data_IF_024512093081
#
_entry.id   IF_024512093081
#
_cell.length_a   1.000
_cell.length_b   1.000
_cell.length_c   1.000
_cell.angle_alpha   90.00
_cell.angle_beta   90.00
_cell.angle_gamma   90.00
#
_symmetry.space_group_name_H-M   'P 1'
#
loop_
_entity.id
_entity.type
_entity.pdbx_description
1 polymer ?
#
# COMPACT_ATOMS: atom_id res chain seq x y z
N UNK A 1 17.03 -0.88 -16.07
CA UNK A 1 16.09 -0.87 -15.71
C UNK A 1 15.76 -0.93 -14.38
N UNK A 2 14.66 0.08 -14.21
CA UNK A 2 14.21 0.31 -13.10
C UNK A 2 12.82 -0.37 -12.70
N UNK A 3 13.51 -1.98 -12.06
CA UNK A 3 12.71 -2.85 -11.58
C UNK A 3 11.92 -2.12 -9.98
N UNK A 4 10.76 -1.97 -10.32
CA UNK A 4 9.81 -1.56 -9.20
C UNK A 4 9.96 -1.81 -8.09
N UNK A 5 10.87 -2.45 -7.13
CA UNK A 5 11.03 -3.56 -6.23
C UNK A 5 10.45 -2.80 -4.85
N UNK A 6 9.79 -1.47 -4.97
CA UNK A 6 8.87 -1.41 -3.82
C UNK A 6 7.69 -1.27 -3.73
N UNK A 7 6.99 -2.29 -5.24
CA UNK A 7 5.69 -1.85 -5.10
C UNK A 7 4.76 -3.25 -3.85
N UNK A 8 4.37 -2.75 -2.58
CA UNK A 8 3.42 -4.10 -1.96
C UNK A 8 2.64 -4.29 -2.48
N UNK A 9 2.29 -5.99 -2.93
CA UNK A 9 1.31 -6.19 -3.62
C UNK A 9 0.35 -6.71 -2.32
N UNK A 10 -0.52 -5.70 -2.15
CA UNK A 10 -2.13 -5.82 -1.33
C UNK A 10 -2.93 -6.50 -2.01
N UNK A 11 -3.34 -7.71 -1.41
CA UNK A 11 -4.39 -8.77 -1.57
C UNK A 11 -5.67 -7.48 -1.38
N UNK A 12 -6.78 -7.53 -2.36
CA UNK A 12 -8.11 -7.15 -1.83
C UNK A 12 -8.58 -7.85 -0.77
N UNK A 13 -9.01 -7.37 0.23
CA UNK A 13 -9.09 -7.67 2.00
C UNK A 13 -8.05 -7.69 2.89
N UNK A 14 -7.01 -7.72 2.01
CA UNK A 14 -5.99 -7.43 3.14
C UNK A 14 -6.07 -6.22 4.07
N UNK A 15 -6.17 -6.00 5.22
CA UNK A 15 -5.49 -4.85 6.40
C UNK A 15 -4.50 -4.21 6.30
N UNK A 16 -4.28 -3.08 5.72
CA UNK A 16 -2.69 -2.50 5.98
C UNK A 16 -2.90 -1.03 6.63
N UNK A 17 -1.74 -0.58 7.32
CA UNK A 17 -2.26 0.62 7.65
C UNK A 17 -0.73 1.63 7.01
N UNK A 18 -1.78 3.26 7.05
CA UNK A 18 -1.05 4.21 5.91
C UNK A 18 -0.28 4.37 7.09
N UNK A 19 0.87 4.37 6.15
CA UNK A 19 1.88 5.06 7.45
C UNK A 19 2.07 6.92 6.49
N UNK A 20 2.30 6.89 5.47
CA UNK A 20 2.45 8.18 4.57
C UNK A 20 1.42 8.46 3.31
N UNK A 21 0.67 8.94 3.36
CA UNK A 21 -0.44 9.43 2.32
C UNK A 21 -0.26 10.90 1.81
N UNK A 22 0.82 11.70 1.70
CA UNK A 22 1.48 12.74 1.40
C UNK A 22 1.41 12.85 0.26
N UNK A 23 2.07 12.29 -0.82
CA UNK A 23 2.13 11.71 -2.26
C UNK A 23 1.53 11.12 -3.47
N UNK A 24 1.64 11.11 -4.10
CA UNK A 24 0.89 9.92 -5.64
C UNK A 24 1.55 8.36 -5.10
N UNK A 25 2.48 8.26 -4.09
CA UNK A 25 2.70 6.73 -3.48
C UNK A 25 2.37 6.80 -2.10
N UNK A 26 0.90 5.85 -1.72
CA UNK A 26 0.93 6.11 -0.19
C UNK A 26 2.34 4.50 0.33
N UNK A 27 2.87 5.10 1.63
CA UNK A 27 3.31 4.21 1.87
C UNK A 27 2.59 3.16 3.23
N UNK A 28 2.71 1.90 3.02
CA UNK A 28 1.56 1.15 3.65
C UNK A 28 2.39 0.44 4.31
N UNK A 29 1.92 -0.52 5.67
CA UNK A 29 2.47 -1.35 5.98
C UNK A 29 1.61 -2.66 6.45
N UNK A 30 2.05 -3.35 6.35
CA UNK A 30 0.98 -5.05 6.31
C UNK A 30 0.86 -5.64 7.61
N UNK A 31 0.24 -6.15 8.13
CA UNK A 31 0.04 -6.68 9.41
C UNK A 31 1.34 -7.71 9.99
N UNK A 32 1.60 -8.29 8.86
CA UNK A 32 3.25 -8.79 9.34
C UNK A 32 4.76 -7.92 9.58
N UNK A 33 4.24 -6.24 9.21
CA UNK A 33 4.99 -5.82 9.46
C UNK A 33 6.04 -4.93 8.29
N UNK A 34 5.78 -5.88 7.23
CA UNK A 34 6.02 -5.35 5.56
C UNK A 34 5.48 -3.84 5.39
N UNK A 35 6.53 -3.04 4.71
CA UNK A 35 6.35 -2.00 4.41
C UNK A 35 6.91 -1.96 3.41
N UNK A 36 5.48 -1.08 2.31
CA UNK A 36 6.34 -0.59 1.22
C UNK A 36 5.24 0.36 0.62
N UNK A 37 5.45 0.73 -0.71
CA UNK A 37 4.45 1.59 -1.82
C UNK A 37 3.52 1.14 -2.12
N UNK A 38 2.44 1.81 -2.35
CA UNK A 38 0.83 1.43 -3.35
C UNK A 38 0.68 2.78 -3.86
N UNK A 39 0.39 2.93 -5.27
CA UNK A 39 -0.53 3.87 -5.88
C UNK A 39 -1.51 3.85 -4.82
N UNK A 40 -2.50 5.09 -4.73
CA UNK A 40 -3.52 5.52 -3.59
C UNK A 40 -4.71 5.37 -4.51
N UNK A 41 -4.92 4.67 -6.00
CA UNK A 41 -6.00 4.17 -6.57
C UNK A 41 -6.11 2.96 -5.89
N UNK A 42 -5.25 2.06 -5.32
CA UNK A 42 -5.43 0.49 -4.51
C UNK A 42 -6.20 0.56 -2.97
N UNK A 43 -5.98 1.82 -2.62
CA UNK A 43 -6.73 1.47 -1.55
C UNK A 43 -7.92 2.29 -1.58
N UNK A 44 -9.35 0.66 -1.39
CA UNK A 44 -10.35 1.46 -1.48
C UNK A 44 -11.23 1.01 0.31
N UNK A 45 -11.03 2.18 0.87
CA UNK A 45 -11.59 2.56 2.27
C UNK A 45 -13.27 2.44 2.16
N UNK A 46 -13.76 1.82 1.07
CA UNK A 46 -14.96 1.69 1.07
C UNK A 46 -15.76 0.48 1.91
N UNK A 47 -15.27 0.28 2.58
CA UNK A 47 -16.11 -0.98 3.79
C UNK A 47 -17.03 -0.56 4.23
N UNK A 48 -18.56 -1.64 3.76
CA UNK A 48 -19.84 -0.92 4.29
C UNK A 48 -19.56 -1.64 5.57
#
# INVERSE_FOLDING_TARGET
MAENSQELSLKAGEYVEVLDSSRNWNRLRNKKGMEGYSPYTVLDFNVP
#
